data_IF_883221350137
#
_entry.id   IF_883221350137
#
_cell.length_a   1.000
_cell.length_b   1.000
_cell.length_c   1.000
_cell.angle_alpha   90.00
_cell.angle_beta   90.00
_cell.angle_gamma   90.00
#
_symmetry.space_group_name_H-M   'P 1'
#
loop_
_entity.id
_entity.type
_entity.pdbx_description
1 polymer ?
#
# COMPACT_ATOMS: atom_id res chain seq x y z
N UNK A 1 -38.92 -25.88 -52.03
CA UNK A 1 -38.26 -24.60 -52.59
C UNK A 1 -37.98 -23.24 -51.98
N UNK A 2 -37.31 -22.96 -51.68
CA UNK A 2 -36.77 -21.73 -50.77
C UNK A 2 -37.55 -20.68 -49.80
N UNK A 3 -37.66 -20.85 -48.51
CA UNK A 3 -36.43 -19.76 -47.95
C UNK A 3 -37.01 -18.23 -47.94
N UNK A 4 -37.57 -17.63 -46.44
CA UNK A 4 -36.81 -17.38 -45.78
C UNK A 4 -37.44 -17.13 -44.29
N UNK A 5 -37.47 -17.38 -43.25
CA UNK A 5 -37.84 -17.05 -41.99
C UNK A 5 -36.79 -15.61 -41.63
N UNK A 6 -37.71 -14.33 -41.49
CA UNK A 6 -37.16 -13.01 -41.19
C UNK A 6 -37.26 -13.07 -39.34
N UNK A 7 -35.85 -13.78 -39.39
CA UNK A 7 -35.35 -13.52 -37.59
C UNK A 7 -35.29 -12.29 -37.75
N UNK A 8 -36.19 -11.53 -36.24
CA UNK A 8 -35.58 -10.66 -35.83
C UNK A 8 -34.51 -10.50 -35.54
N UNK A 9 -32.97 -9.88 -36.13
CA UNK A 9 -32.04 -10.00 -34.83
C UNK A 9 -32.17 -8.82 -33.94
N UNK A 10 -32.85 -9.59 -32.91
CA UNK A 10 -32.61 -9.81 -31.49
C UNK A 10 -31.52 -9.24 -31.15
N UNK A 11 -30.86 -7.92 -31.06
CA UNK A 11 -29.31 -7.70 -30.71
C UNK A 11 -29.28 -8.92 -29.71
N UNK A 12 -28.43 -9.93 -29.54
CA UNK A 12 -27.26 -10.59 -28.78
C UNK A 12 -25.73 -9.55 -28.69
N UNK A 13 -26.32 -8.33 -28.08
CA UNK A 13 -25.34 -7.34 -27.31
C UNK A 13 -25.29 -7.79 -26.02
N UNK A 14 -24.45 -8.88 -26.30
CA UNK A 14 -23.88 -9.17 -24.62
C UNK A 14 -23.88 -7.57 -24.06
N UNK A 15 -24.39 -7.86 -22.85
CA UNK A 15 -24.33 -6.75 -21.81
C UNK A 15 -23.33 -7.68 -20.94
N UNK A 16 -22.30 -7.47 -21.47
CA UNK A 16 -21.59 -8.00 -20.23
C UNK A 16 -21.49 -6.85 -19.71
N UNK A 17 -22.17 -6.88 -18.35
CA UNK A 17 -21.88 -6.04 -17.49
C UNK A 17 -20.33 -6.32 -16.64
N UNK A 18 -19.33 -5.42 -17.55
CA UNK A 18 -17.88 -5.57 -17.24
C UNK A 18 -17.93 -4.82 -15.87
N UNK A 19 -17.83 -6.05 -14.95
CA UNK A 19 -17.67 -5.69 -13.68
C UNK A 19 -15.90 -5.10 -13.24
N UNK A 20 -16.13 -4.11 -13.87
CA UNK A 20 -14.75 -3.00 -13.64
C UNK A 20 -14.93 -2.65 -12.45
N UNK A 21 -13.76 -3.02 -11.90
CA UNK A 21 -13.49 -2.53 -10.65
C UNK A 21 -13.30 -0.55 -10.24
N UNK A 22 -14.01 -0.42 -9.30
CA UNK A 22 -13.69 1.04 -9.15
C UNK A 22 -12.54 1.64 -9.74
N UNK A 23 -12.59 3.10 -10.24
CA UNK A 23 -11.29 3.69 -10.26
C UNK A 23 -10.50 3.88 -9.29
N UNK A 24 -9.55 4.21 -9.06
CA UNK A 24 -8.34 5.03 -8.53
C UNK A 24 -9.07 5.48 -7.09
N UNK A 25 -9.44 5.69 -6.17
CA UNK A 25 -9.50 6.56 -5.04
C UNK A 25 -11.08 6.73 -5.02
N UNK A 26 -11.58 5.83 -5.23
CA UNK A 26 -13.40 5.16 -5.81
C UNK A 26 -13.66 3.64 -4.91
N UNK A 27 -14.66 3.20 -4.55
CA UNK A 27 -14.80 2.35 -3.69
C UNK A 27 -16.43 1.78 -4.27
N UNK A 28 -16.74 0.64 -3.57
CA UNK A 28 -18.04 0.45 -3.62
C UNK A 28 -18.35 -0.65 -4.71
N UNK A 29 -19.67 -1.43 -4.92
CA UNK A 29 -20.25 -2.46 -5.65
C UNK A 29 -22.00 -2.24 -5.82
N UNK A 30 -23.00 -2.36 -6.77
CA UNK A 30 -22.59 -1.88 -7.85
C UNK A 30 -22.45 -0.07 -8.56
N UNK A 31 -22.43 0.08 -7.74
CA UNK A 31 -21.69 1.95 -7.44
C UNK A 31 -21.08 2.52 -6.62
N UNK A 32 -19.94 3.05 -7.55
CA UNK A 32 -18.58 3.85 -7.21
C UNK A 32 -19.13 5.17 -6.08
N UNK A 33 -18.58 4.62 -5.14
CA UNK A 33 -18.57 6.49 -4.46
C UNK A 33 -16.93 6.60 -4.28
N UNK A 34 -16.57 7.98 -3.24
CA UNK A 34 -15.38 8.83 -3.73
C UNK A 34 -14.46 8.26 -2.10
N UNK A 35 -13.34 7.64 -2.26
CA UNK A 35 -12.49 8.26 -0.91
C UNK A 35 -12.78 8.70 -0.20
N UNK A 36 -12.61 8.48 1.35
CA UNK A 36 -12.54 9.68 1.64
C UNK A 36 -11.35 9.88 2.82
N UNK A 37 -10.12 9.16 2.29
CA UNK A 37 -8.86 8.82 3.40
C UNK A 37 -7.98 10.32 2.92
N UNK A 38 -7.56 10.50 4.58
CA UNK A 38 -7.30 11.59 4.87
C UNK A 38 -5.21 11.92 4.18
N UNK A 39 -5.05 12.27 2.98
CA UNK A 39 -3.67 12.07 2.81
C UNK A 39 -2.88 13.11 3.01
N UNK A 40 -3.48 14.30 4.02
CA UNK A 40 -2.51 15.21 4.40
C UNK A 40 -1.81 14.57 5.58
N UNK A 41 -2.57 13.53 6.39
CA UNK A 41 -2.40 12.39 7.48
C UNK A 41 -1.55 11.37 7.56
N UNK A 42 -1.09 11.00 5.83
CA UNK A 42 -0.31 10.01 5.36
C UNK A 42 -1.28 8.81 5.30
N UNK A 43 -2.23 8.91 4.75
CA UNK A 43 -3.10 7.78 4.17
C UNK A 43 -2.99 7.38 3.01
N UNK A 44 -3.08 6.48 2.36
CA UNK A 44 -2.93 6.13 1.08
C UNK A 44 -4.44 7.12 0.04
N UNK A 45 -4.52 7.88 -1.06
CA UNK A 45 -5.91 8.25 -1.75
C UNK A 45 -6.92 6.80 -2.02
N UNK A 46 -6.13 5.78 -2.31
CA UNK A 46 -6.88 4.40 -2.62
C UNK A 46 -7.61 3.59 -0.87
N UNK A 47 -8.80 3.46 -1.47
CA UNK A 47 -9.46 3.04 0.03
C UNK A 47 -9.51 1.34 -0.31
N UNK A 48 -9.91 0.50 0.48
CA UNK A 48 -10.40 -1.02 -0.04
C UNK A 48 -11.55 -0.83 -0.45
N UNK A 49 -11.32 -1.67 -1.54
CA UNK A 49 -12.30 -1.49 -3.28
C UNK A 49 -14.03 -2.43 -2.64
N UNK A 50 -13.99 -2.86 -1.35
CA UNK A 50 -15.39 -3.02 -1.17
C UNK A 50 -15.85 -2.38 0.30
N UNK A 51 -14.69 -2.12 1.30
CA UNK A 51 -15.25 -2.00 2.34
C UNK A 51 -15.14 -0.21 2.70
N UNK A 52 -13.93 0.33 1.52
CA UNK A 52 -13.83 1.82 1.79
C UNK A 52 -12.77 2.13 3.16
N UNK A 53 -12.20 1.06 3.52
CA UNK A 53 -11.25 1.78 4.86
C UNK A 53 -9.92 2.29 4.27
N UNK A 54 -9.11 3.06 4.45
CA UNK A 54 -8.60 3.89 4.38
C UNK A 54 -7.10 3.38 5.48
N UNK A 55 -5.87 3.24 4.65
CA UNK A 55 -4.55 2.62 5.09
C UNK A 55 -3.66 3.52 5.03
N UNK A 56 -2.46 3.48 5.58
CA UNK A 56 -1.44 4.13 5.91
C UNK A 56 -0.93 4.24 4.10
N UNK A 57 -0.25 4.92 3.40
CA UNK A 57 0.47 5.53 2.42
C UNK A 57 1.67 4.02 2.85
N UNK A 58 2.77 3.45 1.38
CA UNK A 58 3.59 2.37 1.62
C UNK A 58 4.42 3.51 2.05
N UNK A 59 5.43 2.15 3.34
CA UNK A 59 6.42 2.59 3.78
C UNK A 59 6.33 3.75 5.10
N UNK A 60 4.67 3.65 4.97
CA UNK A 60 4.33 4.35 6.44
C UNK A 60 3.60 3.66 7.48
N UNK A 61 3.78 4.11 8.93
CA UNK A 61 3.04 3.32 10.47
C UNK A 61 2.69 4.56 10.78
N UNK A 62 1.19 3.84 11.39
CA UNK A 62 0.08 4.56 12.31
C UNK A 62 0.57 3.93 13.86
N UNK A 63 0.96 4.86 15.09
CA UNK A 63 0.75 4.35 16.14
C UNK A 63 -0.13 4.17 16.89
N UNK A 64 -0.92 3.58 17.94
CA UNK A 64 -2.06 3.12 18.55
C UNK A 64 -2.87 4.32 19.13
N UNK A 65 -2.03 5.33 19.80
CA UNK A 65 -2.30 6.61 20.18
C UNK A 65 -2.54 7.69 19.13
N UNK A 66 -2.24 7.42 18.12
CA UNK A 66 -2.03 8.67 17.10
C UNK A 66 -3.17 8.00 15.68
N UNK A 67 -4.17 9.38 15.06
CA UNK A 67 -4.90 9.57 13.93
C UNK A 67 -4.29 9.37 12.44
N UNK A 68 -3.05 9.91 12.72
CA UNK A 68 -1.60 10.20 11.23
C UNK A 68 -0.66 9.03 10.97
N UNK A 69 -0.83 8.69 10.12
CA UNK A 69 0.12 8.01 9.60
C UNK A 69 1.96 8.98 9.21
N UNK A 70 3.03 8.43 9.32
CA UNK A 70 4.26 8.55 9.87
C UNK A 70 4.90 7.92 8.83
N UNK A 71 6.03 8.94 7.83
CA UNK A 71 7.31 7.82 7.52
C UNK A 71 7.52 7.09 7.91
N UNK A 72 8.33 6.18 7.19
CA UNK A 72 9.04 4.80 8.16
C UNK A 72 10.88 5.17 8.05
N UNK A 73 10.87 6.01 7.15
CA UNK A 73 12.35 6.87 6.71
C UNK A 73 13.56 5.56 7.36
N UNK A 74 13.46 3.73 6.57
CA UNK A 74 14.29 3.33 6.96
C UNK A 74 15.11 3.55 6.16
N UNK A 75 16.89 3.68 6.58
CA UNK A 75 17.68 3.42 6.37
C UNK A 75 18.61 2.33 5.58
N UNK A 76 18.03 2.06 3.96
CA UNK A 76 18.66 1.50 3.30
C UNK A 76 19.30 0.61 3.76
N UNK A 77 20.66 1.23 3.58
CA UNK A 77 21.94 0.54 3.69
C UNK A 77 21.35 -0.29 4.75
N UNK A 78 21.46 -0.26 6.13
CA UNK A 78 21.17 -0.62 7.50
C UNK A 78 19.72 -1.53 7.92
N UNK A 79 18.68 -1.49 6.76
CA UNK A 79 17.83 -2.23 6.76
C UNK A 79 17.66 -3.52 5.61
N UNK A 80 16.70 -4.36 5.58
CA UNK A 80 16.44 -5.13 4.65
C UNK A 80 15.05 -4.40 3.52
N UNK A 81 15.21 -3.05 4.20
CA UNK A 81 13.78 -2.75 3.11
C UNK A 81 13.13 -0.95 3.62
N UNK A 82 12.49 -0.76 2.85
CA UNK A 82 11.67 0.70 3.01
C UNK A 82 10.86 0.36 4.27
N UNK A 83 9.66 -0.71 4.36
CA UNK A 83 8.78 -0.83 5.03
C UNK A 83 9.41 -1.16 6.33
N UNK A 84 8.41 -0.70 7.49
CA UNK A 84 8.54 -0.98 8.96
C UNK A 84 7.17 -1.55 9.68
N UNK A 85 7.38 -1.86 10.91
CA UNK A 85 6.14 -2.08 11.77
C UNK A 85 5.46 -1.00 11.50
N UNK A 86 3.92 -1.31 11.52
CA UNK A 86 2.73 -0.81 10.83
C UNK A 86 2.21 0.18 12.37
N UNK A 87 2.41 -0.43 13.58
CA UNK A 87 2.09 0.47 14.83
C UNK A 87 3.73 0.73 15.54
N UNK A 88 4.55 0.36 15.49
CA UNK A 88 6.02 1.06 16.37
C UNK A 88 6.80 1.67 15.68
N UNK A 89 6.57 1.44 13.88
CA UNK A 89 7.24 1.95 13.08
C UNK A 89 9.05 1.54 13.06
N UNK A 90 9.04 0.28 13.39
CA UNK A 90 10.78 -0.09 13.67
C UNK A 90 10.54 -0.72 12.30
N UNK A 91 11.66 -0.26 11.66
CA UNK A 91 12.29 -1.16 10.49
C UNK A 91 13.38 -2.12 10.89
N UNK A 92 12.99 -3.57 9.97
CA UNK A 92 13.94 -4.81 9.73
C UNK A 92 15.09 -4.12 9.43
N UNK A 93 16.23 -3.66 10.59
CA UNK A 93 17.44 -3.95 10.47
C UNK A 93 18.40 -5.26 9.79
N UNK A 94 19.45 -4.99 9.73
CA UNK A 94 20.82 -5.64 9.67
C UNK A 94 21.38 -6.09 11.22
N UNK A 95 21.98 -7.60 11.00
CA UNK A 95 22.86 -7.66 12.00
C UNK A 95 23.79 -6.83 12.39
N UNK A 96 23.48 -6.43 13.61
CA UNK A 96 23.93 -5.52 14.71
C UNK A 96 23.59 -3.90 14.59
N UNK A 97 23.04 -3.71 13.44
CA UNK A 97 22.13 -2.34 13.42
C UNK A 97 21.20 -2.21 14.34
N UNK A 98 21.16 -1.21 14.86
CA UNK A 98 19.93 -0.82 16.04
C UNK A 98 19.15 0.79 15.28
N UNK A 99 18.52 1.10 16.61
CA UNK A 99 17.58 2.14 16.01
C UNK A 99 16.67 1.88 15.25
N UNK A 100 15.33 3.27 15.44
CA UNK A 100 13.85 2.56 14.78
C UNK A 100 14.07 2.51 13.14
N UNK A 101 15.00 3.54 12.72
CA UNK A 101 15.18 3.63 11.20
C UNK A 101 16.71 2.37 10.74
N UNK A 102 17.53 1.75 11.43
CA UNK A 102 18.40 1.55 11.65
C UNK A 102 19.79 1.83 10.38
N UNK A 103 20.00 3.13 11.56
CA UNK A 103 21.21 4.32 10.88
C UNK A 103 22.08 3.98 11.85
N UNK A 104 22.19 2.92 13.06
CA UNK A 104 22.98 3.17 13.65
C UNK A 104 23.37 1.89 13.84
N UNK A 105 25.13 2.11 14.63
CA UNK A 105 25.68 0.23 15.11
C UNK A 105 25.69 0.77 16.48
N UNK A 106 25.13 -0.49 17.30
CA UNK A 106 25.52 -0.66 18.65
C UNK A 106 26.60 -0.17 19.54
N UNK A 107 27.83 -0.18 18.47
CA UNK A 107 29.27 -0.24 18.32
C UNK A 107 29.71 1.33 17.94
N UNK A 108 29.87 2.23 18.68
CA UNK A 108 30.07 3.72 18.31
C UNK A 108 31.22 3.62 16.96
N UNK A 109 31.94 2.96 17.02
CA UNK A 109 33.21 2.72 16.34
C UNK A 109 33.01 2.06 14.91
N UNK A 110 31.88 1.18 14.90
CA UNK A 110 31.42 0.39 13.73
C UNK A 110 30.28 1.91 12.80
N UNK A 111 30.72 0.99 11.29
CA UNK A 111 29.78 1.86 10.54
C UNK A 111 28.72 0.79 9.72
N UNK A 112 27.81 1.17 9.50
CA UNK A 112 26.45 1.02 9.20
C UNK A 112 26.99 0.49 7.47
N UNK A 113 27.04 -1.06 7.20
CA UNK A 113 26.89 -1.35 5.66
C UNK A 113 25.78 -2.24 5.62
N UNK A 114 25.73 -2.84 4.14
CA UNK A 114 24.62 -3.76 3.80
C UNK A 114 25.10 -5.38 4.65
N UNK A 115 25.70 -4.93 4.90
CA UNK A 115 25.98 -6.73 5.88
C UNK A 115 25.57 -6.45 6.98
N UNK A 116 25.42 -5.33 7.45
CA UNK A 116 25.62 -5.18 9.08
C UNK A 116 26.37 -4.22 9.64
N UNK A 117 26.36 -3.94 10.88
CA UNK A 117 27.61 -3.56 11.53
C UNK A 117 28.88 -4.07 11.28
N UNK A 118 29.95 -3.53 10.63
CA UNK A 118 30.84 -3.42 10.63
C UNK A 118 32.12 -3.05 11.18
N UNK A 119 33.17 -3.17 12.03
CA UNK A 119 33.97 -2.37 12.69
C UNK A 119 35.74 -2.64 11.52
N UNK A 120 36.36 -1.56 11.84
CA UNK A 120 37.91 -2.03 11.11
C UNK A 120 38.65 -2.65 11.73
#
# INVERSE_FOLDING_TARGET
>A
MLSSAWSPLESEYCEVVLDQPCPTNWWGYPVCGPCHCNVDKGYDGDCNKTTGECRCEENHYQPADSDSCYDCDCYLVGSYGGACDPITGQCHCRPGVIGRRCDQCANAFAQVTIMGCESE
#
